data_IF_212357528064
#
_entry.id   IF_212357528064
#
_cell.length_a   1.000
_cell.length_b   1.000
_cell.length_c   1.000
_cell.angle_alpha   90.00
_cell.angle_beta   90.00
_cell.angle_gamma   90.00
#
_symmetry.space_group_name_H-M   'P 1'
#
loop_
_entity.id
_entity.type
_entity.pdbx_description
1 polymer ?
#
# COMPACT_ATOMS: atom_id res chain seq x y z
N UNK A 1 -19.57 12.96 13.22
CA UNK A 1 -18.40 12.07 12.70
C UNK A 1 -19.19 11.10 12.09
N UNK A 2 -19.21 10.23 11.04
CA UNK A 2 -19.67 8.76 10.91
C UNK A 2 -18.02 8.17 10.92
N UNK A 3 -18.55 6.80 10.88
CA UNK A 3 -17.37 5.64 10.92
C UNK A 3 -16.67 6.01 9.75
N UNK A 4 -16.86 5.99 8.92
CA UNK A 4 -16.45 6.14 7.22
C UNK A 4 -15.61 7.38 7.08
N UNK A 5 -16.29 8.78 7.91
CA UNK A 5 -15.12 9.72 7.56
C UNK A 5 -14.16 9.79 8.55
N UNK A 6 -13.95 9.06 9.71
CA UNK A 6 -13.01 8.78 10.89
C UNK A 6 -11.79 8.29 10.28
N UNK A 7 -12.41 7.08 9.17
CA UNK A 7 -11.26 6.05 8.71
C UNK A 7 -10.89 6.59 7.55
N UNK A 8 -11.42 7.29 6.88
CA UNK A 8 -10.86 8.19 5.51
C UNK A 8 -10.18 9.40 5.99
N UNK A 9 -9.76 9.94 7.42
CA UNK A 9 -9.55 10.96 8.01
C UNK A 9 -8.05 10.07 8.36
N UNK A 10 -8.40 9.04 8.88
CA UNK A 10 -6.94 8.38 9.59
C UNK A 10 -6.15 7.75 8.41
N UNK A 11 -6.79 7.20 7.05
CA UNK A 11 -6.10 6.84 5.56
C UNK A 11 -5.26 7.97 5.32
N UNK A 12 -6.04 9.51 5.10
CA UNK A 12 -5.29 10.79 4.97
C UNK A 12 -3.99 10.92 5.92
N UNK A 13 -4.19 10.76 7.34
CA UNK A 13 -2.72 11.06 8.19
C UNK A 13 -2.05 10.16 7.66
N UNK A 14 -2.09 8.99 7.40
CA UNK A 14 -1.27 7.98 7.12
C UNK A 14 -0.46 8.08 5.56
N UNK A 15 -0.96 8.23 5.00
CA UNK A 15 -0.64 8.81 3.52
C UNK A 15 0.14 10.33 3.63
N UNK A 16 -0.17 11.03 4.43
CA UNK A 16 0.44 12.42 4.88
C UNK A 16 1.84 11.80 5.46
N UNK A 17 1.96 11.09 6.36
CA UNK A 17 3.02 10.63 7.13
C UNK A 17 4.00 9.61 6.03
N UNK A 18 3.53 9.11 4.80
CA UNK A 18 4.22 8.04 4.07
C UNK A 18 5.04 9.48 2.95
N UNK A 19 4.25 10.22 3.08
CA UNK A 19 4.83 12.04 1.66
C UNK A 19 5.94 11.93 2.50
N UNK A 20 5.64 12.56 4.13
CA UNK A 20 7.08 13.26 5.11
C UNK A 20 8.51 12.05 4.95
N UNK A 21 7.82 10.91 4.62
CA UNK A 21 9.10 9.87 4.47
C UNK A 21 9.33 9.79 2.94
N UNK A 22 8.93 10.05 2.02
CA UNK A 22 8.98 10.54 0.57
C UNK A 22 10.03 12.02 0.93
N UNK A 23 9.94 12.99 1.24
CA UNK A 23 10.37 14.10 1.11
C UNK A 23 11.59 14.06 2.32
N UNK A 24 12.28 13.28 3.12
CA UNK A 24 13.08 13.30 3.60
C UNK A 24 13.88 12.43 3.07
N UNK A 25 15.46 13.34 2.79
CA UNK A 25 16.38 12.77 1.44
C UNK A 25 16.57 11.74 1.82
N UNK A 26 16.35 10.36 0.85
CA UNK A 26 16.90 8.89 1.24
C UNK A 26 16.97 8.19 0.28
N UNK A 27 17.54 7.26 -0.32
CA UNK A 27 17.88 5.96 -1.35
C UNK A 27 16.45 5.54 -2.50
N UNK A 28 16.57 5.95 -3.73
CA UNK A 28 15.94 5.63 -4.65
C UNK A 28 14.90 4.41 -4.73
N UNK A 29 15.23 3.63 -4.05
CA UNK A 29 14.74 2.42 -3.89
C UNK A 29 13.88 2.40 -3.06
N UNK A 30 14.14 2.82 -1.99
CA UNK A 30 12.79 3.20 -0.67
C UNK A 30 11.79 4.28 -1.69
N UNK A 31 12.09 4.90 -2.75
CA UNK A 31 11.06 6.09 -2.86
C UNK A 31 10.32 4.92 -3.80
N UNK A 32 10.45 4.04 -4.41
CA UNK A 32 9.47 2.91 -5.10
C UNK A 32 8.04 2.36 -4.29
N UNK A 33 8.60 1.88 -3.44
CA UNK A 33 7.88 1.62 -2.22
C UNK A 33 7.19 2.04 -1.65
N UNK A 34 7.57 3.52 -0.86
CA UNK A 34 7.03 4.37 -0.43
C UNK A 34 5.52 5.16 -1.18
N UNK A 35 6.10 5.43 -2.58
CA UNK A 35 5.29 5.36 -3.82
C UNK A 35 4.11 5.15 -3.81
N UNK A 36 4.46 3.16 -4.05
CA UNK A 36 3.31 1.97 -4.14
C UNK A 36 2.47 2.43 -3.31
N UNK A 37 3.40 2.53 -1.52
CA UNK A 37 2.29 2.95 -0.42
C UNK A 37 1.32 3.68 -0.81
N UNK A 38 1.87 5.00 -0.58
CA UNK A 38 0.71 5.90 -0.84
C UNK A 38 -0.59 6.19 -2.06
N UNK A 39 0.30 5.22 -3.54
CA UNK A 39 -1.04 4.95 -4.34
C UNK A 39 -2.11 4.06 -4.12
N UNK A 40 -1.48 3.51 -3.25
CA UNK A 40 -2.68 2.01 -2.86
C UNK A 40 -3.41 2.73 -1.70
N UNK A 41 -3.19 3.32 -0.80
CA UNK A 41 -3.82 4.04 0.05
C UNK A 41 -4.76 5.30 -0.64
N UNK A 42 -4.37 5.84 -1.43
CA UNK A 42 -5.23 6.68 -2.13
C UNK A 42 -6.35 6.01 -3.15
N UNK A 43 -5.95 5.00 -4.12
CA UNK A 43 -7.01 3.89 -4.49
C UNK A 43 -7.97 3.62 -3.41
N UNK A 44 -7.82 2.75 -2.27
CA UNK A 44 -8.42 2.43 -1.38
C UNK A 44 -9.52 3.81 -0.39
N UNK A 45 -9.09 5.06 -0.24
CA UNK A 45 -9.55 5.99 0.07
C UNK A 45 -10.77 6.24 -0.73
N UNK A 46 -10.21 6.40 -2.19
CA UNK A 46 -11.44 6.68 -3.28
C UNK A 46 -12.57 5.73 -3.45
N UNK A 47 -12.31 4.38 -3.38
CA UNK A 47 -13.17 3.26 -3.11
C UNK A 47 -14.06 3.24 -2.02
N UNK A 48 -13.48 3.95 -0.68
CA UNK A 48 -14.59 4.20 0.48
C UNK A 48 -14.92 5.51 0.36
N UNK A 49 -14.70 6.36 -0.55
CA UNK A 49 -15.41 7.74 -1.07
C UNK A 49 -16.77 6.84 -1.99
N UNK A 50 -16.23 6.23 -2.74
CA UNK A 50 -17.83 6.20 -3.80
C UNK A 50 -18.11 4.63 -3.19
N UNK A 51 -18.06 4.46 -1.64
CA UNK A 51 -19.53 3.79 -1.26
C UNK A 51 -18.83 1.99 -0.91
N UNK A 52 -17.55 1.68 -1.10
CA UNK A 52 -17.26 0.81 -0.91
C UNK A 52 -17.64 0.32 1.23
N UNK A 53 -18.03 -1.20 1.19
CA UNK A 53 -18.30 -0.93 3.16
C UNK A 53 -16.87 -1.74 3.54
N UNK A 54 -16.86 -1.43 4.77
CA UNK A 54 -15.48 -1.92 5.44
C UNK A 54 -15.38 -3.08 5.17
N UNK A 55 -16.84 -3.97 5.55
CA UNK A 55 -16.56 -5.72 5.71
C UNK A 55 -16.30 -5.89 4.29
N UNK A 56 -16.21 -5.29 2.98
CA UNK A 56 -15.82 -5.68 1.67
C UNK A 56 -14.40 -5.61 1.55
N UNK A 57 -14.04 -4.63 1.81
CA UNK A 57 -12.62 -4.05 1.95
C UNK A 57 -12.09 -4.42 3.16
N UNK A 58 -11.87 -4.99 4.64
CA UNK A 58 -11.53 -6.22 5.25
C UNK A 58 -11.64 -7.25 4.33
N UNK A 59 -12.37 -7.80 3.57
CA UNK A 59 -12.25 -9.24 2.84
C UNK A 59 -11.04 -9.05 1.57
N UNK A 60 -11.29 -8.11 0.81
CA UNK A 60 -10.95 -7.81 -0.14
C UNK A 60 -8.98 -7.82 0.67
N UNK A 61 -8.70 -6.87 1.71
CA UNK A 61 -7.23 -6.65 1.97
C UNK A 61 -7.17 -7.91 2.54
N UNK A 62 -7.54 -9.35 3.17
CA UNK A 62 -7.18 -10.04 3.82
C UNK A 62 -7.04 -11.38 2.22
N UNK A 63 -7.16 -10.97 1.05
CA UNK A 63 -7.62 -11.73 0.00
C UNK A 63 -5.78 -11.50 -0.54
N UNK A 64 -5.86 -9.89 -0.69
CA UNK A 64 -5.13 -9.48 -1.12
C UNK A 64 -3.21 -9.62 -0.56
N UNK A 65 -3.42 -9.14 0.49
CA UNK A 65 -2.04 -9.60 1.45
C UNK A 65 -1.32 -11.17 0.49
N UNK A 66 -1.96 -12.39 0.84
CA UNK A 66 -0.96 -13.49 0.58
C UNK A 66 -0.60 -13.56 -1.09
N UNK A 67 -2.06 -13.29 -1.86
CA UNK A 67 -1.49 -12.73 -3.42
C UNK A 67 -0.58 -12.30 -3.23
N UNK A 68 0.22 -10.79 -2.56
CA UNK A 68 0.93 -9.69 -2.71
C UNK A 68 2.54 -10.68 -2.04
N UNK A 69 2.28 -11.49 -0.96
CA UNK A 69 3.19 -12.40 -0.49
C UNK A 69 4.19 -13.27 -1.27
N UNK A 70 3.05 -14.11 -2.09
CA UNK A 70 3.28 -14.84 -3.35
C UNK A 70 4.43 -14.06 -4.55
N UNK A 71 3.69 -13.13 -4.77
CA UNK A 71 4.42 -11.82 -6.04
C UNK A 71 5.77 -11.38 -5.43
N UNK A 72 5.93 -11.37 -4.32
CA UNK A 72 7.05 -10.78 -3.67
C UNK A 72 8.34 -12.09 -3.64
N UNK A 73 7.55 -12.97 -3.00
CA UNK A 73 8.41 -14.20 -3.27
C UNK A 73 9.34 -14.69 -4.71
N UNK A 74 7.98 -14.92 -5.97
CA UNK A 74 8.05 -15.25 -6.88
C UNK A 74 8.95 -13.70 -8.00
N UNK A 75 9.12 -12.67 -7.14
CA UNK A 75 10.45 -11.67 -7.91
C UNK A 75 11.36 -11.77 -7.35
N UNK A 76 11.86 -12.27 -5.86
CA UNK A 76 12.64 -12.69 -5.05
C UNK A 76 13.54 -13.48 -5.69
N UNK A 77 13.06 -14.73 -6.13
CA UNK A 77 13.79 -15.88 -6.78
C UNK A 77 13.65 -15.29 -8.32
N UNK A 78 13.19 -14.57 -9.18
CA UNK A 78 13.48 -14.30 -10.44
C UNK A 78 14.45 -13.66 -10.86
N UNK A 79 15.08 -14.43 -11.53
CA UNK A 79 16.73 -13.03 -12.59
C UNK A 79 16.04 -11.88 -13.18
N UNK A 80 15.93 -11.27 -12.53
CA UNK A 80 15.51 -9.48 -12.76
C UNK A 80 16.38 -9.37 -13.49
N UNK A 81 16.56 -9.21 -15.12
CA UNK A 81 17.66 -8.29 -15.91
C UNK A 81 16.50 -7.10 -16.53
N UNK A 82 16.88 -6.02 -15.41
CA UNK A 82 15.86 -5.02 -15.63
C UNK A 82 16.66 -3.51 -15.99
N UNK A 83 16.27 -2.97 -16.96
CA UNK A 83 16.29 -1.34 -17.47
C UNK A 83 16.14 -0.45 -15.95
N UNK A 84 15.58 -0.61 -15.08
CA UNK A 84 14.39 -0.05 -14.09
C UNK A 84 15.04 0.03 -12.58
N UNK A 85 16.41 -0.75 -12.14
CA UNK A 85 16.41 -1.02 -10.96
C UNK A 85 16.29 -2.48 -10.58
N UNK A 86 17.44 -3.00 -9.91
CA UNK A 86 16.88 -4.38 -9.77
C UNK A 86 15.47 -4.89 -8.13
N UNK A 87 14.67 -5.67 -8.95
CA UNK A 87 13.83 -6.05 -8.24
C UNK A 87 12.60 -4.65 -7.93
N UNK A 88 12.38 -4.06 -9.60
CA UNK A 88 11.33 -2.55 -9.22
C UNK A 88 9.88 -3.33 -8.29
N UNK A 89 9.28 -4.45 -9.48
CA UNK A 89 8.13 -4.82 -9.06
C UNK A 89 8.11 -5.31 -7.14
N UNK A 90 8.85 -5.78 -7.11
CA UNK A 90 9.15 -6.12 -5.79
C UNK A 90 8.76 -5.65 -4.82
N UNK A 91 9.70 -4.21 -5.37
CA UNK A 91 9.08 -2.72 -4.25
C UNK A 91 7.75 -2.55 -4.19
N UNK A 92 7.00 -2.66 -5.16
CA UNK A 92 5.99 -1.92 -5.63
C UNK A 92 5.05 -2.80 -4.71
N UNK A 93 5.51 -4.14 -5.04
CA UNK A 93 3.78 -5.46 -3.99
C UNK A 93 4.26 -5.16 -2.49
N UNK A 94 5.99 -4.76 -1.95
CA UNK A 94 5.91 -4.38 -0.39
C UNK A 94 5.37 -3.52 -0.06
N UNK A 95 5.40 -2.09 -0.87
CA UNK A 95 4.44 -1.07 -0.58
C UNK A 95 3.04 -1.12 -0.96
N UNK A 96 2.72 -2.32 -1.57
CA UNK A 96 0.88 -2.81 -1.24
C UNK A 96 0.99 -3.45 -0.25
N UNK A 97 1.43 -4.11 0.19
CA UNK A 97 1.14 -5.28 1.43
C UNK A 97 1.41 -4.22 2.56
N UNK A 98 2.63 -3.43 2.18
CA UNK A 98 2.37 -2.16 3.96
C UNK A 98 0.86 -1.34 4.14
N UNK A 99 0.73 -1.18 2.91
CA UNK A 99 -0.41 -0.80 2.64
C UNK A 99 -1.78 -1.24 3.20
N UNK A 100 -1.90 -2.71 2.72
CA UNK A 100 -2.92 -3.51 3.46
C UNK A 100 -3.20 -3.63 4.36
N UNK A 101 -1.48 -4.21 5.29
CA UNK A 101 -1.28 -4.35 6.83
C UNK A 101 -1.68 -2.99 7.51
N UNK A 102 -1.42 -1.81 6.99
CA UNK A 102 -1.41 -0.38 7.98
C UNK A 102 -3.50 -0.41 7.59
N UNK A 103 -4.09 -0.69 6.86
CA UNK A 103 -5.40 -0.32 6.58
C UNK A 103 -6.43 -1.40 6.85
N UNK A 104 -5.71 -2.77 7.81
CA UNK A 104 -6.08 -3.76 8.10
C UNK A 104 -6.29 -3.27 9.70
N UNK A 105 -5.47 -2.41 10.04
CA UNK A 105 -5.39 -2.18 11.55
C UNK A 105 -6.10 -0.86 11.75
N UNK A 106 -6.06 -0.24 11.14
CA UNK A 106 -6.87 0.80 10.90
C UNK A 106 -8.59 0.34 10.68
N UNK A 107 -8.82 -0.77 10.86
CA UNK A 107 -9.78 -1.61 10.06
C UNK A 107 -10.54 -2.24 12.01
N UNK A 108 -9.55 -2.25 12.86
CA UNK A 108 -9.69 -2.85 13.71
C UNK A 108 -10.51 -2.26 14.79
#
# INVERSE_FOLDING_TARGET
MTDQEQLLNQIAQCIEDQRKKLGAKGNVTMETRVKAHIEYLESISNELANGLDEDALRTKLEEELPRLDEEIAREEAGYTFDWYDDHHYEKIYLGQRDACKDLLTLLR
#
